data_IF_044385261984
#
_entry.id   IF_044385261984
#
_cell.length_a   1.000
_cell.length_b   1.000
_cell.length_c   1.000
_cell.angle_alpha   90.00
_cell.angle_beta   90.00
_cell.angle_gamma   90.00
#
_symmetry.space_group_name_H-M   'P 1'
#
loop_
_entity.id
_entity.type
_entity.pdbx_description
1 polymer ?
#
# COMPACT_ATOMS: atom_id res chain seq x y z
N UNK A 1 0.60 33.54 -7.55
CA UNK A 1 0.40 32.99 -6.37
C UNK A 1 -0.96 32.06 -6.96
N UNK A 2 -1.00 31.52 -7.32
CA UNK A 2 -1.68 30.55 -8.25
C UNK A 2 -2.01 29.26 -6.46
N UNK A 3 -3.39 29.55 -5.83
CA UNK A 3 -3.77 28.30 -5.39
C UNK A 3 -3.84 26.58 -5.83
N UNK A 4 -2.73 26.29 -5.89
CA UNK A 4 -2.59 24.90 -5.60
C UNK A 4 -3.61 24.13 -4.54
N UNK A 5 -5.29 24.37 -5.18
CA UNK A 5 -5.95 24.05 -4.72
C UNK A 5 -6.07 22.14 -4.86
N UNK A 6 -5.55 21.78 -3.38
CA UNK A 6 -5.76 20.12 -2.91
C UNK A 6 -6.67 19.85 -3.78
N UNK A 7 -6.49 18.74 -4.78
CA UNK A 7 -6.81 17.97 -5.45
C UNK A 7 -6.36 16.62 -4.67
N UNK A 8 -5.90 16.46 -4.06
CA UNK A 8 -5.54 15.52 -2.75
C UNK A 8 -6.72 15.26 -1.97
N UNK A 9 -7.45 16.20 -2.04
CA UNK A 9 -8.87 16.02 -0.56
C UNK A 9 -9.74 14.69 -0.79
N UNK A 10 -9.90 14.61 -2.12
CA UNK A 10 -10.64 13.76 -2.79
C UNK A 10 -10.56 12.42 -2.93
N UNK A 11 -9.66 11.90 -2.73
CA UNK A 11 -9.33 10.49 -2.23
C UNK A 11 -9.06 10.20 -0.72
N UNK A 12 -9.07 10.99 0.18
CA UNK A 12 -8.61 10.58 1.54
C UNK A 12 -10.36 10.35 2.34
N UNK A 13 -11.17 10.30 1.21
CA UNK A 13 -12.80 10.22 1.81
C UNK A 13 -12.97 8.64 1.90
N UNK A 14 -12.56 7.74 1.78
CA UNK A 14 -13.04 6.20 1.62
C UNK A 14 -12.33 5.53 2.25
N UNK A 15 -12.34 5.49 3.58
CA UNK A 15 -11.38 4.18 4.64
C UNK A 15 -11.40 4.34 6.10
N UNK A 16 -12.92 5.13 6.26
CA UNK A 16 -13.43 5.21 7.60
C UNK A 16 -14.68 4.09 7.29
N UNK A 17 -15.11 3.37 7.52
CA UNK A 17 -16.44 2.71 7.62
C UNK A 17 -16.36 3.04 9.03
N UNK A 18 -17.15 3.68 10.03
CA UNK A 18 -17.99 3.67 10.88
C UNK A 18 -18.03 2.82 11.62
N UNK A 19 -17.85 2.33 12.88
CA UNK A 19 -17.94 1.50 14.40
C UNK A 19 -18.42 2.25 15.22
N UNK A 20 -19.67 3.06 15.53
CA UNK A 20 -20.14 3.68 16.44
C UNK A 20 -19.56 3.53 17.56
N UNK A 21 -19.18 4.29 18.70
CA UNK A 21 -19.05 4.23 19.87
C UNK A 21 -18.91 5.51 20.41
N UNK A 22 -19.66 6.05 21.16
CA UNK A 22 -19.77 6.96 21.96
C UNK A 22 -18.75 7.96 22.69
N UNK A 23 -18.61 8.91 22.92
CA UNK A 23 -17.82 10.05 23.63
C UNK A 23 -16.92 9.88 24.85
N UNK A 24 -16.20 10.55 24.59
CA UNK A 24 -15.53 11.20 25.95
C UNK A 24 -14.04 12.40 25.39
N UNK A 25 -14.58 13.54 25.93
CA UNK A 25 -14.03 14.70 26.00
C UNK A 25 -12.63 15.02 26.56
N UNK A 26 -11.92 14.33 26.41
CA UNK A 26 -10.36 14.33 26.62
C UNK A 26 -9.22 14.98 25.76
N UNK A 27 -8.37 15.36 26.36
CA UNK A 27 -7.23 15.90 25.58
C UNK A 27 -6.34 14.80 25.15
N UNK A 28 -6.35 15.42 23.28
CA UNK A 28 -5.87 14.12 22.96
C UNK A 28 -4.25 14.40 22.22
N UNK A 29 -3.59 13.47 23.79
CA UNK A 29 -2.09 14.11 23.67
C UNK A 29 -1.41 12.76 24.09
N UNK A 30 -0.70 11.60 23.13
CA UNK A 30 -0.54 10.17 23.50
C UNK A 30 -1.39 9.35 22.89
N UNK A 31 -1.59 9.30 21.79
CA UNK A 31 -2.22 7.68 20.98
C UNK A 31 -1.17 7.03 21.16
N UNK A 32 -1.46 5.82 22.47
CA UNK A 32 -0.49 5.21 22.96
C UNK A 32 -0.55 4.05 21.40
N UNK A 33 0.91 2.96 21.33
CA UNK A 33 0.42 2.20 20.43
C UNK A 33 -0.46 1.07 20.73
N UNK A 34 -1.20 0.70 19.60
CA UNK A 34 -2.41 0.03 19.47
C UNK A 34 -2.01 -1.48 19.80
N UNK A 35 -0.60 -1.80 20.23
CA UNK A 35 -0.03 -2.98 20.75
C UNK A 35 0.84 -3.06 21.89
N UNK A 36 0.72 -1.55 22.94
CA UNK A 36 0.20 -1.61 24.00
C UNK A 36 -0.46 -2.72 25.18
N UNK A 37 -0.02 -4.20 25.16
CA UNK A 37 -0.33 -4.73 26.15
C UNK A 37 -0.25 -4.07 27.67
N UNK A 38 -1.54 -3.93 28.26
CA UNK A 38 -2.35 -3.56 29.82
C UNK A 38 -2.00 -4.26 30.58
N UNK A 39 -0.52 -4.42 30.83
CA UNK A 39 -0.17 -5.71 31.33
C UNK A 39 1.14 -5.11 32.52
N UNK A 40 0.38 -5.11 34.19
CA UNK A 40 0.71 -4.32 35.08
C UNK A 40 2.19 -5.29 35.62
N UNK A 41 2.75 -4.81 35.59
CA UNK A 41 4.48 -5.25 36.38
C UNK A 41 4.88 -7.05 35.68
N UNK A 42 5.65 -6.77 34.69
CA UNK A 42 6.48 -8.25 34.74
C UNK A 42 7.83 -7.42 33.99
N UNK A 43 8.79 -7.26 34.86
CA UNK A 43 9.81 -7.03 34.40
C UNK A 43 10.60 -7.57 33.26
N UNK A 44 10.30 -8.08 32.03
CA UNK A 44 10.58 -8.33 30.86
C UNK A 44 11.48 -7.29 30.06
N UNK A 45 12.53 -7.31 30.22
CA UNK A 45 13.91 -6.74 29.06
C UNK A 45 13.37 -6.57 28.16
N UNK A 46 12.54 -5.38 27.69
CA UNK A 46 11.76 -5.30 26.04
C UNK A 46 13.36 -5.72 25.23
N UNK A 47 13.61 -6.38 24.36
CA UNK A 47 14.72 -6.64 23.85
C UNK A 47 14.79 -5.45 22.55
N UNK A 48 15.47 -4.23 22.57
CA UNK A 48 15.38 -2.88 22.03
C UNK A 48 16.26 -3.12 20.68
N UNK A 49 15.49 -3.52 19.55
CA UNK A 49 16.01 -3.09 18.26
C UNK A 49 17.04 -1.73 18.29
N UNK A 50 17.80 -1.76 17.43
CA UNK A 50 18.83 -0.76 17.34
C UNK A 50 17.88 -0.18 16.71
N UNK A 51 18.36 1.80 17.16
CA UNK A 51 17.50 2.82 16.13
C UNK A 51 17.99 2.33 14.35
N UNK A 52 19.49 2.19 14.77
CA UNK A 52 19.74 2.11 13.01
C UNK A 52 19.33 0.94 12.86
N UNK A 53 18.93 -0.31 13.06
CA UNK A 53 18.57 -1.22 12.65
C UNK A 53 16.69 -1.20 12.42
N UNK A 54 16.19 -0.24 13.60
CA UNK A 54 14.55 0.14 13.19
C UNK A 54 14.59 0.99 11.43
N UNK A 55 15.35 1.81 11.69
CA UNK A 55 15.48 3.16 10.73
C UNK A 55 15.52 1.82 9.11
N UNK A 56 16.38 0.96 9.16
CA UNK A 56 16.74 0.51 7.87
C UNK A 56 15.77 -0.27 7.60
N UNK A 57 14.83 -0.87 8.44
CA UNK A 57 13.93 -2.01 8.33
C UNK A 57 12.68 -1.54 8.08
N UNK A 58 12.49 -0.27 8.04
CA UNK A 58 11.44 0.95 8.01
C UNK A 58 11.53 1.13 6.48
N UNK A 59 12.65 1.44 6.16
CA UNK A 59 13.26 1.95 5.08
C UNK A 59 12.93 0.51 3.86
N UNK A 60 13.43 -0.37 4.30
CA UNK A 60 13.31 -1.64 3.40
C UNK A 60 12.11 -2.15 3.24
N UNK A 61 10.98 -1.36 4.25
CA UNK A 61 9.76 -2.37 4.41
C UNK A 61 8.78 -1.28 3.27
N UNK A 62 9.22 0.57 3.53
CA UNK A 62 8.52 1.40 2.47
C UNK A 62 8.97 1.46 0.85
N UNK A 63 10.46 0.60 0.84
CA UNK A 63 10.58 0.40 -0.60
C UNK A 63 9.84 -0.83 -1.23
N UNK A 64 9.82 -1.83 -0.19
CA UNK A 64 8.91 -3.32 -0.91
C UNK A 64 7.47 -2.76 -1.26
N UNK A 65 6.70 -2.14 -0.74
CA UNK A 65 5.47 -1.24 -0.99
C UNK A 65 5.69 -0.70 -2.04
N UNK A 66 6.62 0.18 -2.29
CA UNK A 66 6.99 0.56 -3.89
C UNK A 66 6.93 -0.27 -5.10
N UNK A 67 7.59 -1.31 -4.60
CA UNK A 67 8.28 -2.31 -5.46
C UNK A 67 7.13 -3.23 -5.93
N UNK A 68 5.86 -3.10 -4.85
CA UNK A 68 4.69 -4.21 -5.52
C UNK A 68 4.14 -4.45 -7.11
N UNK A 69 3.60 -2.96 -7.93
CA UNK A 69 3.75 -3.18 -9.00
C UNK A 69 2.87 -3.97 -9.24
N UNK A 70 1.68 -3.73 -8.74
CA UNK A 70 0.17 -4.16 -9.08
C UNK A 70 -0.24 -4.36 -9.96
N UNK A 71 -0.25 -3.50 -11.02
CA UNK A 71 0.23 -3.23 -12.63
C UNK A 71 0.23 -4.64 -13.22
N UNK A 72 1.76 -5.05 -13.00
CA UNK A 72 2.27 -6.30 -13.20
C UNK A 72 1.39 -7.53 -13.10
N UNK A 73 0.75 -7.39 -12.30
CA UNK A 73 -0.12 -8.44 -11.49
C UNK A 73 -1.70 -8.78 -12.66
N UNK A 74 -1.75 -7.53 -12.76
CA UNK A 74 -3.12 -7.41 -13.41
C UNK A 74 -2.99 -7.52 -15.02
N UNK A 75 -1.72 -7.34 -15.76
CA UNK A 75 -1.06 -7.82 -17.11
C UNK A 75 -0.94 -9.12 -16.82
N UNK A 76 -0.56 -9.55 -15.95
CA UNK A 76 -0.29 -11.16 -15.89
C UNK A 76 -1.73 -11.54 -16.02
N UNK A 77 -2.31 -11.51 -15.23
CA UNK A 77 -4.11 -12.28 -14.98
C UNK A 77 -4.62 -11.92 -16.33
N UNK A 78 -4.91 -11.01 -17.14
CA UNK A 78 -4.73 -10.56 -18.82
C UNK A 78 -4.30 -11.41 -19.96
N UNK A 79 -3.14 -11.71 -19.57
CA UNK A 79 -2.47 -12.28 -20.41
C UNK A 79 -2.57 -14.33 -20.20
N UNK A 80 -2.83 -14.29 -18.93
CA UNK A 80 -3.53 -15.77 -18.96
C UNK A 80 -4.74 -16.29 -19.02
N UNK A 81 -5.88 -14.99 -19.41
CA UNK A 81 -7.15 -14.97 -19.04
C UNK A 81 -7.41 -15.77 -20.51
N UNK A 82 -7.53 -16.90 -20.89
CA UNK A 82 -8.26 -17.42 -21.70
C UNK A 82 -9.51 -18.00 -22.10
N UNK A 83 -10.82 -17.22 -21.89
CA UNK A 83 -12.22 -17.64 -21.67
C UNK A 83 -12.50 -18.45 -23.30
N UNK A 84 -13.30 -19.52 -22.73
CA UNK A 84 -14.21 -20.44 -24.34
C UNK A 84 -15.14 -19.99 -23.89
N UNK A 85 -16.53 -20.46 -24.88
CA UNK A 85 -17.90 -20.48 -24.33
C UNK A 85 -18.47 -21.23 -24.08
N UNK A 86 -18.00 -22.24 -23.09
CA UNK A 86 -17.99 -22.97 -21.96
C UNK A 86 -17.35 -22.94 -20.88
N UNK A 87 -16.35 -22.03 -20.69
CA UNK A 87 -15.74 -21.85 -19.37
C UNK A 87 -15.21 -20.30 -19.97
N UNK A 88 -15.27 -19.91 -18.40
CA UNK A 88 -16.21 -19.55 -17.49
C UNK A 88 -17.85 -19.99 -17.80
N UNK A 89 -18.49 -20.72 -16.86
CA UNK A 89 -19.75 -21.13 -16.63
C UNK A 89 -20.32 -19.81 -16.50
N UNK A 90 -20.70 -18.99 -16.07
CA UNK A 90 -21.10 -17.49 -15.81
C UNK A 90 -19.82 -16.96 -16.00
N UNK A 91 -20.19 -15.75 -17.26
CA UNK A 91 -19.41 -14.68 -17.97
C UNK A 91 -20.33 -13.54 -18.28
N UNK A 92 -19.65 -12.64 -17.41
CA UNK A 92 -20.33 -11.07 -17.95
C UNK A 92 -18.97 -10.03 -18.62
N UNK A 93 -19.09 -10.09 -20.00
CA UNK A 93 -18.65 -9.46 -20.53
C UNK A 93 -19.33 -7.55 -20.75
N UNK A 94 -19.02 -6.61 -20.55
CA UNK A 94 -19.81 -5.57 -20.51
C UNK A 94 -18.04 -4.56 -21.08
N UNK A 95 -18.52 -3.85 -22.11
CA UNK A 95 -17.42 -3.14 -22.97
C UNK A 95 -18.54 -1.70 -23.19
N UNK A 96 -17.99 -0.80 -22.23
CA UNK A 96 -18.28 0.89 -22.78
C UNK A 96 -17.27 1.81 -23.01
N UNK A 97 -17.95 3.09 -23.44
CA UNK A 97 -16.89 3.37 -23.77
C UNK A 97 -15.35 4.17 -23.45
N UNK A 98 -15.25 3.70 -21.79
CA UNK A 98 -14.62 4.27 -20.80
C UNK A 98 -14.47 3.03 -20.29
N UNK A 99 -14.72 1.83 -20.09
CA UNK A 99 -14.60 0.49 -19.22
C UNK A 99 -14.61 -0.81 -20.07
N UNK A 100 -13.93 -1.75 -19.50
CA UNK A 100 -13.87 -2.86 -20.19
C UNK A 100 -14.32 -3.59 -18.41
N UNK A 101 -15.82 -4.44 -18.44
CA UNK A 101 -15.78 -5.30 -17.35
C UNK A 101 -16.04 -6.80 -17.94
N UNK A 102 -14.85 -7.61 -16.71
CA UNK A 102 -15.04 -8.91 -17.19
C UNK A 102 -15.32 -9.71 -15.68
N UNK A 103 -16.54 -9.43 -15.41
CA UNK A 103 -16.47 -10.71 -14.57
C UNK A 103 -16.76 -12.20 -14.59
N UNK A 104 -17.19 -13.28 -13.66
CA UNK A 104 -16.94 -14.99 -14.03
C UNK A 104 -16.97 -15.20 -12.46
N UNK A 105 -17.79 -16.50 -12.71
CA UNK A 105 -18.21 -17.47 -11.72
C UNK A 105 -17.57 -18.93 -12.04
N UNK A 106 -16.75 -19.66 -11.95
CA UNK A 106 -17.02 -20.97 -11.90
C UNK A 106 -16.49 -22.15 -10.44
N UNK A 107 -16.87 -23.26 -10.95
CA UNK A 107 -16.62 -24.31 -9.52
C UNK A 107 -15.53 -24.51 -10.00
N UNK A 108 -14.79 -24.77 -11.30
CA UNK A 108 -13.89 -24.95 -11.77
C UNK A 108 -14.10 -25.95 -13.14
N UNK A 109 -13.39 -25.03 -14.46
CA UNK A 109 -13.37 -25.85 -15.72
C UNK A 109 -12.19 -25.67 -16.34
N UNK A 110 -11.87 -25.63 -17.66
CA UNK A 110 -10.46 -25.89 -17.92
C UNK A 110 -11.31 -25.44 -19.71
N UNK A 111 -10.40 -24.62 -20.17
CA UNK A 111 -10.96 -24.50 -21.78
C UNK A 111 -10.50 -25.15 -22.37
N UNK A 112 -10.34 -24.93 -23.83
CA UNK A 112 -9.90 -26.12 -25.05
C UNK A 112 -8.30 -25.51 -25.01
N UNK A 113 -7.74 -24.10 -24.51
CA UNK A 113 -6.48 -24.20 -24.64
C UNK A 113 -5.69 -24.95 -23.34
N UNK A 114 -6.35 -25.56 -22.24
CA UNK A 114 -5.44 -26.41 -21.34
C UNK A 114 -5.95 -25.09 -20.15
N UNK A 115 -6.64 -24.07 -19.86
CA UNK A 115 -6.40 -23.51 -18.89
C UNK A 115 -7.48 -23.67 -17.97
N UNK A 116 -7.22 -24.04 -17.15
CA UNK A 116 -8.15 -24.14 -15.49
C UNK A 116 -8.35 -22.85 -15.08
N UNK A 117 -9.51 -22.78 -14.72
CA UNK A 117 -10.27 -21.70 -14.23
C UNK A 117 -10.73 -22.17 -13.17
N UNK A 118 -10.54 -21.49 -11.76
CA UNK A 118 -11.81 -21.53 -10.38
C UNK A 118 -11.94 -20.13 -9.70
N UNK A 119 -13.30 -20.65 -9.10
CA UNK A 119 -13.53 -19.39 -8.65
C UNK A 119 -14.26 -18.61 -9.17
N UNK A 120 -14.59 -17.37 -8.45
CA UNK A 120 -15.18 -15.95 -9.13
C UNK A 120 -14.48 -14.57 -8.85
N UNK A 121 -14.22 -14.18 -9.80
CA UNK A 121 -13.93 -12.77 -10.01
C UNK A 121 -14.36 -11.84 -11.11
N UNK A 122 -13.78 -10.49 -11.11
CA UNK A 122 -14.15 -9.12 -11.35
C UNK A 122 -12.93 -8.53 -11.94
N UNK A 123 -12.43 -8.34 -13.23
CA UNK A 123 -11.67 -7.88 -13.55
C UNK A 123 -12.25 -6.32 -14.22
N UNK A 124 -11.85 -4.85 -14.14
CA UNK A 124 -12.12 -3.86 -14.64
C UNK A 124 -10.82 -3.12 -15.49
N UNK A 125 -11.36 -2.58 -16.48
CA UNK A 125 -10.03 -1.68 -16.59
C UNK A 125 -10.69 -0.48 -17.42
N UNK A 126 -10.52 0.65 -16.74
CA UNK A 126 -11.50 1.88 -16.65
C UNK A 126 -10.62 3.62 -17.31
N UNK A 127 -10.93 4.35 -18.04
CA UNK A 127 -10.61 5.56 -18.36
C UNK A 127 -11.33 6.50 -18.03
N UNK A 128 -11.10 7.68 -17.11
CA UNK A 128 -12.22 8.65 -16.95
C UNK A 128 -11.23 10.21 -17.13
N UNK A 129 -12.45 10.67 -17.42
CA UNK A 129 -11.95 12.32 -17.79
C UNK A 129 -12.73 13.46 -17.27
N UNK A 130 -11.90 13.81 -16.36
CA UNK A 130 -12.63 15.04 -15.44
C UNK A 130 -12.23 16.42 -15.37
N UNK A 131 -12.71 17.11 -16.56
CA UNK A 131 -12.04 18.17 -16.71
C UNK A 131 -11.05 18.38 -17.29
N UNK A 132 -9.27 18.76 -17.07
CA UNK A 132 -8.41 18.40 -17.77
C UNK A 132 -7.97 17.33 -17.18
N UNK A 133 -8.47 16.55 -16.11
CA UNK A 133 -7.60 15.23 -15.73
C UNK A 133 -8.20 14.17 -16.15
N UNK A 134 -6.76 13.17 -17.20
CA UNK A 134 -7.48 12.12 -17.91
C UNK A 134 -6.70 10.76 -16.34
N UNK A 135 -7.93 10.27 -16.06
CA UNK A 135 -7.37 8.80 -15.35
C UNK A 135 -7.07 7.43 -15.95
N UNK A 136 -6.66 6.90 -15.93
CA UNK A 136 -6.88 5.34 -16.24
C UNK A 136 -6.37 4.73 -15.29
N UNK A 137 -6.94 3.39 -15.14
CA UNK A 137 -7.23 2.40 -13.85
C UNK A 137 -7.72 0.97 -14.44
N UNK A 138 -7.57 0.60 -13.49
CA UNK A 138 -7.86 -1.42 -13.27
C UNK A 138 -7.95 -1.40 -11.68
N UNK A 139 -8.83 -2.70 -11.80
CA UNK A 139 -9.33 -3.50 -10.53
C UNK A 139 -9.68 -5.18 -10.88
N UNK A 140 -8.88 -5.94 -10.17
CA UNK A 140 -9.24 -7.05 -10.33
C UNK A 140 -9.36 -7.41 -8.85
N UNK A 141 -10.46 -8.05 -8.54
CA UNK A 141 -10.71 -8.89 -7.18
C UNK A 141 -11.47 -10.01 -7.09
N UNK A 142 -11.49 -11.00 -6.02
CA UNK A 142 -12.39 -12.00 -6.16
C UNK A 142 -13.68 -11.89 -5.48
N UNK A 143 -14.75 -12.67 -5.94
CA UNK A 143 -16.12 -12.36 -6.16
C UNK A 143 -16.21 -13.54 -4.37
N UNK A 144 -15.92 -14.23 -4.04
CA UNK A 144 -16.27 -14.98 -2.76
C UNK A 144 -15.11 -15.92 -2.97
N UNK A 145 -13.93 -16.03 -2.09
CA UNK A 145 -12.94 -16.33 -1.64
C UNK A 145 -11.65 -16.05 -2.74
N UNK A 146 -10.70 -17.46 -3.34
CA UNK A 146 -10.11 -17.20 -3.89
C UNK A 146 -10.54 -17.62 -5.32
N UNK A 147 -10.04 -16.80 -6.17
CA UNK A 147 -9.85 -17.07 -7.54
C UNK A 147 -8.22 -17.68 -8.14
N UNK A 148 -8.35 -18.56 -9.23
CA UNK A 148 -6.95 -19.66 -9.36
C UNK A 148 -6.98 -19.69 -11.32
N UNK A 149 -6.08 -19.53 -11.86
CA UNK A 149 -5.80 -19.77 -13.20
C UNK A 149 -4.70 -20.34 -13.00
N UNK A 150 -4.83 -21.82 -13.92
CA UNK A 150 -3.77 -22.72 -13.97
C UNK A 150 -3.53 -23.23 -15.13
N UNK A 151 -2.46 -22.69 -15.79
CA UNK A 151 -2.11 -22.96 -17.00
C UNK A 151 -1.28 -25.18 -17.96
N UNK A 152 -1.66 -25.30 -18.56
CA UNK A 152 -0.99 -26.68 -18.81
C UNK A 152 0.41 -26.80 -18.87
N UNK A 153 1.41 -25.54 -18.76
CA UNK A 153 2.33 -25.80 -18.95
C UNK A 153 2.97 -25.14 -17.56
N UNK A 154 2.38 -24.99 -16.26
CA UNK A 154 2.52 -25.17 -14.57
C UNK A 154 2.81 -24.21 -14.41
N UNK A 155 2.28 -23.07 -15.10
CA UNK A 155 1.89 -21.34 -14.98
C UNK A 155 0.62 -21.76 -13.96
N UNK A 156 0.68 -20.92 -12.86
CA UNK A 156 -0.57 -20.47 -12.00
C UNK A 156 -0.26 -18.76 -11.70
N UNK A 157 -1.70 -18.53 -11.08
CA UNK A 157 -1.65 -16.82 -10.60
C UNK A 157 -2.85 -17.35 -9.40
N UNK A 158 -3.01 -17.13 -8.39
CA UNK A 158 -4.42 -16.90 -7.44
C UNK A 158 -4.15 -15.83 -6.71
N UNK A 159 -5.51 -15.56 -6.66
CA UNK A 159 -5.97 -14.17 -5.78
C UNK A 159 -6.99 -14.28 -4.61
N UNK A 160 -6.82 -14.32 -3.63
CA UNK A 160 -8.00 -14.29 -2.81
C UNK A 160 -8.22 -12.71 -2.17
N UNK A 161 -8.86 -11.77 -2.33
CA UNK A 161 -8.83 -10.05 -2.34
C UNK A 161 -9.27 -9.17 -3.11
N UNK A 162 -8.19 -8.01 -3.15
CA UNK A 162 -8.90 -6.98 -4.35
C UNK A 162 -7.30 -5.71 -4.56
N UNK A 163 -6.65 -6.10 -5.81
CA UNK A 163 -5.72 -4.63 -5.92
C UNK A 163 -6.55 -3.73 -6.87
N UNK A 164 -6.46 -2.37 -6.79
CA UNK A 164 -6.77 -1.36 -7.28
C UNK A 164 -5.57 -0.18 -7.77
N UNK A 165 -6.06 -0.41 -8.85
CA UNK A 165 -4.74 0.96 -9.10
C UNK A 165 -5.28 1.84 -9.93
N UNK A 166 -4.94 3.38 -10.17
CA UNK A 166 -5.62 4.00 -10.90
C UNK A 166 -4.12 5.50 -10.98
N UNK A 167 -3.90 6.19 -12.19
CA UNK A 167 -2.74 7.16 -12.44
C UNK A 167 -3.76 7.80 -13.05
N UNK A 168 -3.46 9.28 -12.61
CA UNK A 168 -4.12 10.21 -13.18
C UNK A 168 -2.81 11.52 -14.05
N UNK A 169 -3.61 12.14 -15.04
CA UNK A 169 -2.81 13.16 -15.67
C UNK A 169 -3.33 14.14 -16.07
N UNK A 170 -2.58 15.56 -15.88
CA UNK A 170 -3.55 16.85 -15.67
C UNK A 170 -2.06 17.77 -16.15
N UNK A 171 -2.44 18.68 -16.88
CA UNK A 171 -1.40 19.88 -16.78
C UNK A 171 -0.28 20.42 -15.92
N UNK A 172 -1.01 20.13 -14.45
CA UNK A 172 -0.56 20.51 -13.18
C UNK A 172 0.53 19.36 -12.72
N UNK A 173 0.33 18.26 -13.26
CA UNK A 173 0.83 17.01 -12.57
C UNK A 173 0.23 15.59 -12.89
N UNK A 174 1.12 14.79 -12.57
CA UNK A 174 0.74 13.03 -12.92
C UNK A 174 0.58 13.04 -11.01
N UNK A 175 -0.39 11.97 -10.82
CA UNK A 175 -0.81 11.04 -10.00
C UNK A 175 -1.22 9.52 -9.88
N UNK A 176 -0.78 9.05 -8.80
CA UNK A 176 -1.17 7.34 -8.71
C UNK A 176 -1.50 7.15 -7.39
N UNK A 177 -2.60 6.32 -7.26
CA UNK A 177 -3.13 5.52 -6.28
C UNK A 177 -3.15 3.83 -6.56
N UNK A 178 -2.70 3.14 -5.89
CA UNK A 178 -2.73 2.20 -5.87
C UNK A 178 -3.09 1.12 -4.18
N UNK A 179 -3.87 0.38 -4.01
CA UNK A 179 -4.63 -0.66 -3.12
C UNK A 179 -4.71 -2.08 -3.46
N UNK A 180 -4.24 -2.80 -2.25
CA UNK A 180 -3.90 -4.03 -2.26
C UNK A 180 -4.52 -4.69 -0.89
N UNK A 181 -5.37 -5.43 -0.97
CA UNK A 181 -5.85 -6.58 -0.26
C UNK A 181 -5.80 -7.70 -0.43
N UNK A 182 -5.47 -8.94 0.53
CA UNK A 182 -5.38 -9.86 0.95
C UNK A 182 -4.18 -10.67 0.01
N UNK A 183 -4.56 -11.82 -0.20
CA UNK A 183 -3.44 -13.36 -0.22
C UNK A 183 -3.09 -13.09 -2.00
N UNK A 184 -2.05 -12.84 -2.58
CA UNK A 184 -1.70 -13.35 -3.97
C UNK A 184 -0.61 -13.52 -4.22
N UNK A 185 -0.75 -14.58 -5.14
CA UNK A 185 0.56 -15.91 -5.35
C UNK A 185 0.72 -16.01 -6.63
N UNK A 186 1.53 -16.86 -7.14
CA UNK A 186 2.31 -17.56 -8.43
C UNK A 186 2.88 -18.61 -8.51
N UNK A 187 3.45 -18.94 -9.50
CA UNK A 187 4.30 -19.89 -9.68
C UNK A 187 5.82 -18.72 -9.51
N UNK A 188 6.91 -19.70 -9.26
CA UNK A 188 8.07 -18.64 -9.24
C UNK A 188 8.51 -18.04 -11.03
N UNK A 189 7.76 -18.66 -11.72
CA UNK A 189 8.65 -17.62 -13.06
C UNK A 189 7.90 -16.74 -13.29
N UNK A 190 6.49 -16.67 -13.05
CA UNK A 190 5.27 -15.30 -12.84
C UNK A 190 5.31 -14.57 -11.56
N UNK A 191 6.17 -15.49 -9.93
CA UNK A 191 6.14 -14.19 -9.43
C UNK A 191 7.34 -13.02 -9.94
N UNK A 192 8.55 -13.80 -10.76
CA UNK A 192 9.29 -12.60 -11.01
C UNK A 192 9.02 -11.47 -11.65
N UNK A 193 7.75 -11.12 -11.81
CA UNK A 193 7.16 -9.57 -12.27
C UNK A 193 6.68 -8.88 -11.25
N UNK A 194 6.62 -9.53 -10.21
CA UNK A 194 6.16 -8.48 -9.01
C UNK A 194 6.09 -9.54 -7.52
N UNK A 195 6.88 -8.82 -6.57
CA UNK A 195 7.15 -9.05 -5.32
C UNK A 195 5.76 -9.51 -4.36
N UNK A 196 4.73 -9.10 -4.96
CA UNK A 196 3.40 -9.19 -4.69
C UNK A 196 3.01 -10.96 -4.49
N UNK A 197 3.69 -11.23 -6.09
CA UNK A 197 2.91 -12.50 -6.53
C UNK A 197 4.26 -13.55 -5.58
N UNK A 198 5.07 -13.33 -4.57
CA UNK A 198 6.18 -13.86 -3.99
C UNK A 198 4.88 -15.06 -2.23
N UNK A 199 4.74 -15.86 -2.34
CA UNK A 199 4.18 -16.49 -1.49
C UNK A 199 4.69 -16.12 -0.18
N UNK A 200 5.89 -15.94 0.11
CA UNK A 200 6.44 -15.75 1.51
C UNK A 200 6.19 -13.92 1.72
N UNK A 201 5.53 -13.26 0.69
CA UNK A 201 5.70 -11.84 1.02
C UNK A 201 3.77 -11.43 1.67
N UNK A 202 3.30 -11.38 2.84
CA UNK A 202 1.94 -10.71 2.46
C UNK A 202 1.88 -9.38 2.65
N UNK A 203 0.84 -9.04 1.96
CA UNK A 203 0.88 -7.30 2.28
C UNK A 203 -0.63 -7.39 2.26
N UNK A 204 -1.41 -5.80 2.70
CA UNK A 204 -2.10 -5.01 2.43
C UNK A 204 -2.04 -3.67 2.91
N UNK A 205 -2.79 -2.36 1.98
CA UNK A 205 -2.48 -1.27 2.42
C UNK A 205 -2.87 -0.58 1.04
N UNK A 206 -1.88 0.77 0.75
CA UNK A 206 -2.50 2.03 -0.10
C UNK A 206 -1.07 2.69 -0.15
N UNK A 207 -0.40 3.25 -1.38
CA UNK A 207 -0.03 4.53 -1.95
C UNK A 207 -0.67 5.28 -2.41
N UNK A 208 -0.52 6.33 -2.63
CA UNK A 208 -0.56 7.57 -3.42
C UNK A 208 0.56 8.48 -3.71
N UNK A 209 0.52 8.61 -4.87
CA UNK A 209 1.83 9.60 -5.20
C UNK A 209 1.27 10.84 -6.10
N UNK A 210 2.27 11.52 -6.16
CA UNK A 210 1.67 13.00 -7.07
C UNK A 210 3.62 13.86 -7.53
N UNK A 211 3.26 14.38 -8.57
CA UNK A 211 4.26 14.49 -9.22
C UNK A 211 4.06 15.91 -9.80
N UNK A 212 4.04 17.36 -9.74
CA UNK A 212 3.41 18.47 -10.98
C UNK A 212 3.85 19.49 -10.31
N UNK A 213 4.23 20.43 -11.22
CA UNK A 213 4.50 22.00 -10.52
C UNK A 213 5.62 22.14 -9.88
N UNK A 214 6.15 21.42 -9.40
CA UNK A 214 7.20 21.53 -8.65
C UNK A 214 7.39 20.58 -7.28
N UNK A 215 6.02 20.24 -7.36
CA UNK A 215 5.63 20.11 -6.25
C UNK A 215 5.40 18.16 -6.41
N UNK A 216 6.19 17.32 -5.28
CA UNK A 216 6.02 16.04 -5.28
C UNK A 216 5.69 15.50 -3.83
N UNK A 217 4.48 14.47 -3.69
CA UNK A 217 3.97 13.98 -2.55
C UNK A 217 4.19 12.11 -2.54
N UNK A 218 4.45 11.63 -1.32
CA UNK A 218 4.21 10.07 -1.15
C UNK A 218 3.58 10.33 0.05
N UNK A 219 2.55 8.86 0.01
CA UNK A 219 1.79 8.82 1.32
C UNK A 219 1.06 7.38 0.97
N UNK A 220 0.71 7.41 1.93
CA UNK A 220 -0.15 6.38 2.41
C UNK A 220 -0.11 5.56 3.66
N UNK A 221 -0.61 4.17 3.64
CA UNK A 221 -0.99 3.64 5.05
C UNK A 221 -0.47 1.75 5.03
N UNK A 222 0.15 1.13 5.45
CA UNK A 222 -0.16 0.21 4.99
C UNK A 222 0.75 -1.43 5.94
N UNK A 223 0.57 -2.36 5.61
CA UNK A 223 1.44 -3.59 6.32
C UNK A 223 1.60 -4.72 5.44
N UNK A 224 2.95 -5.17 5.59
CA UNK A 224 3.89 -5.95 4.98
C UNK A 224 4.60 -7.37 5.53
N UNK A 225 4.91 -8.41 5.43
CA UNK A 225 5.66 -9.06 5.97
C UNK A 225 6.42 -9.91 4.74
N UNK A 226 7.67 -10.30 4.95
CA UNK A 226 8.41 -10.97 3.97
C UNK A 226 9.87 -11.28 4.12
N UNK A 227 10.80 -11.52 3.10
CA UNK A 227 12.10 -12.14 3.81
C UNK A 227 13.27 -10.26 3.07
N UNK A 228 12.32 -9.74 2.56
CA UNK A 228 12.79 -7.93 1.90
C UNK A 228 12.98 -7.80 3.34
N UNK A 229 12.76 -7.80 4.09
CA UNK A 229 12.32 -6.76 5.91
C UNK A 229 13.58 -7.22 6.78
N UNK A 230 14.35 -8.62 6.18
CA UNK A 230 15.69 -8.66 6.94
C UNK A 230 15.33 -9.86 8.24
N UNK A 231 15.66 -9.11 9.28
CA UNK A 231 15.73 -9.66 10.90
C UNK A 231 14.32 -9.35 10.96
N UNK A 232 13.59 -8.58 10.41
CA UNK A 232 12.05 -7.94 11.09
C UNK A 232 10.98 -8.94 10.43
N UNK A 233 9.69 -9.03 11.28
CA UNK A 233 9.07 -10.40 10.86
C UNK A 233 7.82 -9.48 9.99
N UNK A 234 7.46 -8.57 10.24
CA UNK A 234 6.48 -7.02 10.06
C UNK A 234 6.91 -6.32 9.85
N UNK A 235 6.53 -5.21 8.72
CA UNK A 235 6.74 -3.80 8.50
C UNK A 235 4.97 -3.31 8.13
N UNK A 236 4.72 -2.06 9.40
CA UNK A 236 3.56 -1.55 9.61
C UNK A 236 3.75 0.11 9.19
N UNK A 237 3.07 1.34 8.44
CA UNK A 237 3.59 2.53 8.51
C UNK A 237 1.87 2.83 8.68
N UNK A 238 1.58 3.90 9.07
CA UNK A 238 0.56 4.74 8.92
C UNK A 238 0.44 6.30 9.18
N UNK A 239 -0.16 7.02 7.71
CA UNK A 239 -0.52 8.26 7.97
C UNK A 239 0.73 9.03 7.17
N UNK A 240 1.33 8.13 6.17
CA UNK A 240 2.69 8.25 5.77
C UNK A 240 2.49 9.22 4.90
N UNK A 241 3.37 10.48 4.91
CA UNK A 241 3.57 11.85 3.96
C UNK A 241 4.73 12.03 3.91
N UNK A 242 5.14 11.94 2.60
CA UNK A 242 6.88 12.60 2.20
C UNK A 242 6.16 13.70 1.34
N UNK A 243 6.97 15.16 1.61
CA UNK A 243 6.83 15.92 0.86
C UNK A 243 8.09 16.76 1.10
N UNK A 244 9.16 16.30 0.00
CA UNK A 244 10.11 17.08 -0.11
C UNK A 244 10.59 18.71 -0.25
N UNK A 245 9.60 19.54 -0.79
CA UNK A 245 9.50 20.39 -0.69
C UNK A 245 9.24 21.15 0.86
N UNK A 246 8.60 20.42 1.44
CA UNK A 246 7.94 21.44 3.07
C UNK A 246 9.19 20.53 4.17
N UNK A 247 9.71 19.38 3.97
CA UNK A 247 10.46 18.42 4.68
C UNK A 247 11.25 17.54 4.18
N UNK A 248 12.49 18.40 3.61
CA UNK A 248 13.23 17.10 2.88
C UNK A 248 14.19 15.97 3.42
N UNK A 249 14.25 15.89 4.55
CA UNK A 249 14.75 15.09 5.69
C UNK A 249 13.66 14.12 6.58
N UNK A 250 12.64 14.32 6.70
CA UNK A 250 11.44 13.50 7.15
C UNK A 250 10.30 13.37 6.50
N UNK A 251 9.84 12.14 6.69
CA UNK A 251 8.28 11.84 6.58
C UNK A 251 7.08 12.13 8.30
N UNK A 252 6.17 12.94 7.70
CA UNK A 252 5.15 11.92 8.80
C UNK A 252 4.85 10.97 8.46
N UNK A 253 4.97 10.29 9.93
CA UNK A 253 4.52 8.75 9.62
C UNK A 253 4.73 8.04 11.03
N UNK A 254 3.67 6.88 11.47
CA UNK A 254 4.41 5.62 12.16
C UNK A 254 5.08 4.94 11.80
N UNK A 255 6.22 4.42 11.94
CA UNK A 255 6.84 3.52 11.00
C UNK A 255 6.62 2.09 12.72
N UNK A 256 6.03 1.36 12.24
CA UNK A 256 5.93 -0.05 13.54
C UNK A 256 7.06 -1.32 13.05
N UNK A 257 7.84 -1.67 13.23
CA UNK A 257 8.60 -3.00 12.93
C UNK A 257 8.04 -4.08 14.03
N UNK A 258 8.05 -5.73 13.74
CA UNK A 258 7.52 -6.68 14.24
C UNK A 258 9.15 -7.01 14.35
N UNK A 259 10.17 -7.41 15.32
CA UNK A 259 11.39 -7.97 15.33
C UNK A 259 10.99 -9.75 15.10
N UNK A 260 12.29 -9.92 15.30
CA UNK A 260 12.57 -11.44 14.97
C UNK A 260 12.24 -12.38 16.41
N UNK A 261 11.69 -11.87 17.58
CA UNK A 261 11.68 -12.39 18.62
C UNK A 261 9.80 -12.04 18.74
N UNK A 262 9.42 -11.10 18.56
CA UNK A 262 8.33 -10.83 18.10
C UNK A 262 7.33 -8.96 18.98
N UNK A 263 8.70 -8.51 18.99
CA UNK A 263 8.25 -7.33 19.84
C UNK A 263 7.81 -6.05 18.84
N UNK A 264 6.96 -5.16 19.08
CA UNK A 264 7.02 -4.49 18.57
C UNK A 264 7.61 -3.21 18.77
N UNK A 265 8.32 -2.71 18.23
CA UNK A 265 8.95 -0.72 17.70
C UNK A 265 8.55 -0.09 16.67
N UNK A 266 8.30 1.13 17.23
CA UNK A 266 7.65 2.03 16.50
C UNK A 266 8.68 3.43 16.32
N UNK A 267 8.79 4.02 15.33
CA UNK A 267 9.35 5.15 15.23
C UNK A 267 7.79 6.64 14.77
N UNK A 268 8.04 7.33 15.57
CA UNK A 268 7.01 8.16 15.48
C UNK A 268 7.33 9.33 15.09
N UNK A 269 7.34 9.89 13.57
CA UNK A 269 8.23 11.23 12.87
C UNK A 269 7.00 12.52 13.52
N UNK A 270 7.17 13.57 13.39
CA UNK A 270 6.35 14.60 14.15
C UNK A 270 6.90 15.75 13.11
N UNK A 271 7.35 16.00 11.95
CA UNK A 271 7.45 16.72 10.92
C UNK A 271 6.33 17.42 10.41
N UNK A 272 5.13 17.27 10.85
CA UNK A 272 3.74 17.81 10.44
C UNK A 272 2.61 17.85 11.34
N UNK A 273 1.94 18.63 11.86
CA UNK A 273 0.69 17.89 12.52
C UNK A 273 -0.49 17.91 11.32
N UNK A 274 -1.22 17.22 11.54
CA UNK A 274 -1.92 16.57 10.27
C UNK A 274 -3.66 16.49 11.17
N UNK A 275 -4.32 17.35 10.68
CA UNK A 275 -5.94 17.73 11.51
C UNK A 275 -7.16 17.34 10.34
N UNK A 276 -7.93 16.09 10.65
CA UNK A 276 -8.89 16.27 9.48
C UNK A 276 -9.43 17.67 9.25
N UNK A 277 -9.31 17.47 7.60
CA UNK A 277 -10.29 18.53 7.02
C UNK A 277 -9.18 19.88 6.79
N UNK A 278 -8.03 19.68 7.08
CA UNK A 278 -6.92 20.79 7.36
C UNK A 278 -5.97 20.25 6.04
N UNK A 279 -5.00 21.44 5.72
CA UNK A 279 -4.05 21.00 4.79
C UNK A 279 -2.68 20.54 6.16
N UNK A 280 -1.82 19.74 5.61
CA UNK A 280 -0.49 19.13 6.33
C UNK A 280 0.43 20.60 7.12
N UNK A 281 0.33 20.97 8.13
CA UNK A 281 1.04 21.61 8.67
C UNK A 281 2.56 21.68 8.90
N UNK A 282 3.23 21.91 8.13
CA UNK A 282 4.90 21.17 8.60
C UNK A 282 5.71 22.29 9.52
N UNK A 283 6.42 21.66 10.24
CA UNK A 283 6.91 22.87 11.31
C UNK A 283 8.32 22.73 11.08
N UNK A 284 9.04 24.11 9.92
CA UNK A 284 10.68 23.22 9.81
C UNK A 284 11.55 23.15 11.29
N UNK A 285 11.33 23.65 12.34
CA UNK A 285 11.99 23.66 13.09
C UNK A 285 12.10 21.82 13.39
N UNK A 286 10.51 21.47 13.44
CA UNK A 286 10.91 19.84 13.38
C UNK A 286 11.14 18.79 12.25
N UNK A 287 11.79 19.20 11.16
CA UNK A 287 12.11 18.83 10.13
C UNK A 287 13.66 18.00 10.31
N UNK A 288 13.87 17.74 11.72
CA UNK A 288 15.20 16.97 11.97
C UNK A 288 15.39 16.00 11.32
N UNK A 289 14.58 14.83 10.83
CA UNK A 289 14.88 13.92 10.06
C UNK A 289 14.84 13.05 11.48
N UNK A 290 14.12 12.80 12.80
CA UNK A 290 14.52 12.03 13.81
C UNK A 290 13.00 12.03 14.00
N UNK A 291 12.19 10.55 14.43
CA UNK A 291 10.97 10.38 15.41
C UNK A 291 11.72 9.95 16.53
N UNK A 292 10.85 9.51 17.35
CA UNK A 292 10.73 9.63 18.71
C UNK A 292 10.23 7.84 18.71
N UNK A 293 11.41 6.93 19.03
CA UNK A 293 11.56 5.84 18.92
C UNK A 293 11.02 4.71 20.32
N UNK A 294 9.97 3.78 20.20
CA UNK A 294 9.28 3.70 21.19
C UNK A 294 9.71 1.91 21.00
N UNK A 295 9.71 1.00 22.66
CA UNK A 295 9.13 -0.39 21.99
C UNK A 295 8.63 -0.64 23.14
N UNK A 296 6.99 -1.56 23.08
CA UNK A 296 5.94 -1.82 23.61
C UNK A 296 5.50 -0.26 24.23
N UNK A 297 5.46 0.59 23.79
CA UNK A 297 4.94 2.20 24.27
C UNK A 297 6.23 2.93 25.21
N UNK A 298 7.38 2.10 25.76
CA UNK A 298 8.57 2.74 26.09
C UNK A 298 9.48 3.35 25.68
N UNK A 299 9.28 4.97 25.64
CA UNK A 299 10.52 5.96 24.38
C UNK A 299 11.84 5.45 25.20
N UNK A 300 12.69 4.52 24.11
CA UNK A 300 13.95 4.63 23.76
C UNK A 300 15.06 5.18 23.83
N UNK A 301 14.80 6.24 23.37
CA UNK A 301 15.33 7.54 22.27
C UNK A 301 14.83 7.82 20.85
N UNK A 302 16.08 8.05 20.25
CA UNK A 302 15.32 9.17 18.67
C UNK A 302 15.53 7.95 17.71
N UNK A 303 15.40 8.10 16.89
CA UNK A 303 15.51 7.00 15.38
C UNK A 303 15.46 8.09 14.29
N UNK A 304 16.90 8.21 13.58
CA UNK A 304 16.81 9.13 12.67
C UNK A 304 17.37 8.14 11.45
N UNK A 305 16.03 9.08 10.38
CA UNK A 305 16.03 8.65 9.21
C UNK A 305 17.36 9.72 8.22
N UNK A 306 17.78 9.40 7.09
CA UNK A 306 18.92 10.50 6.58
C UNK A 306 18.06 11.06 5.40
N UNK A 307 18.32 12.10 4.82
CA UNK A 307 17.81 13.11 3.52
C UNK A 307 18.03 12.20 2.93
N UNK A 308 19.28 11.16 2.42
CA UNK A 308 19.37 10.29 1.69
C UNK A 308 18.58 9.19 1.43
N UNK A 309 18.04 8.80 2.75
CA UNK A 309 17.16 7.66 2.96
C UNK A 309 15.62 8.13 2.30
N UNK A 310 15.33 9.38 2.47
CA UNK A 310 13.79 10.03 2.43
C UNK A 310 14.28 10.37 1.00
N UNK A 311 14.90 10.92 0.33
CA UNK A 311 15.14 11.43 -1.42
C UNK A 311 14.95 9.90 -1.90
N UNK A 312 15.51 8.84 -1.17
CA UNK A 312 15.45 7.37 -2.39
C UNK A 312 14.04 7.07 -2.33
N UNK A 313 12.90 7.40 -0.95
CA UNK A 313 12.07 6.95 -0.90
C UNK A 313 10.78 7.81 -2.54
N UNK A 314 11.86 8.60 -2.76
CA UNK A 314 11.02 10.23 -3.59
C UNK A 314 11.57 9.20 -5.32
N UNK A 315 13.34 8.69 -5.09
CA UNK A 315 13.27 7.84 -6.75
C UNK A 315 12.73 6.62 -7.02
N UNK A 316 11.59 6.59 -7.23
CA UNK A 316 10.41 5.84 -8.15
C UNK A 316 10.65 5.91 -9.55
N UNK A 317 11.13 4.99 -10.27
CA UNK A 317 11.62 5.01 -11.45
C UNK A 317 9.76 4.56 -12.53
N UNK A 318 8.95 5.95 -12.97
CA UNK A 318 7.92 6.04 -14.08
C UNK A 318 7.33 6.44 -12.86
N UNK A 319 7.70 7.22 -12.03
CA UNK A 319 6.70 8.37 -11.11
C UNK A 319 5.71 8.98 -11.84
N UNK A 320 4.53 9.13 -11.64
CA UNK A 320 3.71 8.09 -10.27
C UNK A 320 2.74 6.91 -10.91
N UNK A 321 3.70 5.82 -10.57
CA UNK A 321 3.12 4.16 -10.76
C UNK A 321 2.51 3.80 -11.54
#
# INVERSE_FOLDING_TARGET
>A
MARVGLVAMCMLTLACREGAGSDDDGVETDRPSPYAEDDGDTGVEVPAMQPDEMVASSVAGVRLFLALRPDAVIDTWESMLVFDDACPEEQLVSMEAESTVISWATEGCTTAAGLEIRGAGHLERFTTVEGERSSEGAVLYAEAGTMRLSAADGRFLETNGHLYLERGTSPDGTDSYFEVGGDHSADDATAATSPLLDPAVRVQGFLFGYDGGGYQALGGAGTVSGPALGSALAFQFSDMLVVPQACATEPVATFSIRDGEGFWHDIVFDAATLVDGEDPQFDPALCDGCGTYLAAGTVLGDACISASQVASLMEWEGAPW
#
